data_IF_290034748845
#
_entry.id   IF_290034748845
#
_cell.length_a   1.000
_cell.length_b   1.000
_cell.length_c   1.000
_cell.angle_alpha   90.00
_cell.angle_beta   90.00
_cell.angle_gamma   90.00
#
_symmetry.space_group_name_H-M   'P 1'
#
loop_
_entity.id
_entity.type
_entity.pdbx_description
1 polymer ?
#
# COMPACT_ATOMS: atom_id res chain seq x y z
N UNK A 1 -20.38 -12.46 16.18
CA UNK A 1 -19.93 -12.17 14.88
C UNK A 1 -18.86 -12.95 14.82
N UNK A 2 -18.68 -13.82 13.51
CA UNK A 2 -17.12 -14.54 13.41
C UNK A 2 -16.53 -13.25 12.90
N UNK A 3 -15.05 -13.26 13.09
CA UNK A 3 -14.13 -12.58 12.65
C UNK A 3 -14.04 -13.27 11.63
N UNK A 4 -13.39 -12.05 10.35
CA UNK A 4 -13.40 -11.82 9.15
C UNK A 4 -12.42 -13.16 8.65
N UNK A 5 -12.34 -13.63 7.58
CA UNK A 5 -10.97 -15.15 7.17
C UNK A 5 -9.83 -13.76 7.05
N UNK A 6 -8.78 -13.95 7.62
CA UNK A 6 -7.78 -13.18 7.35
C UNK A 6 -7.11 -12.49 6.15
N UNK A 7 -7.98 -13.14 4.70
CA UNK A 7 -7.47 -12.93 3.36
C UNK A 7 -8.60 -11.89 3.58
N UNK A 8 -9.81 -11.64 3.90
CA UNK A 8 -10.82 -10.42 3.89
C UNK A 8 -10.41 -9.30 4.80
N UNK A 9 -9.13 -9.32 5.53
CA UNK A 9 -8.90 -8.03 6.64
C UNK A 9 -8.51 -7.23 6.02
N UNK A 10 -8.74 -5.70 6.06
CA UNK A 10 -8.60 -4.65 5.26
C UNK A 10 -6.65 -4.06 6.06
N UNK A 11 -6.76 -4.51 7.19
CA UNK A 11 -5.51 -4.40 8.22
C UNK A 11 -5.07 -5.10 9.25
N UNK A 12 -3.72 -5.01 9.49
CA UNK A 12 -2.65 -6.05 10.04
C UNK A 12 -1.52 -5.64 10.46
N UNK A 13 -1.83 -5.65 11.75
CA UNK A 13 -0.81 -5.00 12.70
C UNK A 13 0.67 -5.83 12.06
N UNK A 14 2.19 -5.17 12.34
CA UNK A 14 3.60 -5.54 12.23
C UNK A 14 3.63 -6.68 12.92
N UNK A 15 2.96 -7.28 14.34
CA UNK A 15 2.69 -8.18 15.30
C UNK A 15 2.27 -9.60 14.63
N UNK A 16 1.43 -8.95 13.34
CA UNK A 16 -0.06 -10.20 12.93
C UNK A 16 1.23 -10.78 11.52
N UNK A 17 2.02 -9.80 11.08
CA UNK A 17 2.43 -10.04 9.94
C UNK A 17 3.91 -11.18 9.44
N UNK A 18 4.08 -12.10 8.95
CA UNK A 18 5.23 -12.85 8.46
C UNK A 18 5.17 -13.40 7.01
N UNK A 19 6.51 -13.45 6.73
CA UNK A 19 6.58 -13.81 5.33
C UNK A 19 5.95 -14.99 4.31
N UNK A 20 4.68 -15.18 5.15
CA UNK A 20 3.36 -16.09 4.34
C UNK A 20 2.47 -15.09 4.61
N UNK A 21 2.53 -14.08 4.67
CA UNK A 21 1.33 -12.68 4.30
C UNK A 21 1.67 -12.01 3.03
N UNK A 22 2.85 -12.44 2.15
CA UNK A 22 3.32 -11.64 0.73
C UNK A 22 2.17 -11.52 -0.29
N UNK A 23 1.13 -12.35 0.01
CA UNK A 23 0.01 -12.62 -0.87
C UNK A 23 -0.87 -11.61 -0.38
N UNK A 24 -0.36 -10.90 0.90
CA UNK A 24 -1.62 -10.16 1.25
C UNK A 24 -1.17 -8.55 1.52
N UNK A 25 -0.27 -8.75 1.64
CA UNK A 25 0.73 -6.98 1.96
C UNK A 25 1.77 -6.84 1.22
N UNK A 26 1.94 -8.05 -0.13
CA UNK A 26 3.47 -8.00 -0.33
C UNK A 26 4.90 -8.44 0.13
N UNK A 27 5.83 -8.11 -0.29
CA UNK A 27 7.29 -8.48 0.28
C UNK A 27 7.81 -7.58 1.28
N UNK A 28 7.86 -6.39 0.88
CA UNK A 28 8.24 -5.38 2.20
C UNK A 28 7.47 -5.21 3.03
N UNK A 29 5.95 -5.38 3.59
CA UNK A 29 5.58 -5.59 4.83
C UNK A 29 5.61 -6.48 5.37
N UNK A 30 5.53 -8.02 4.66
CA UNK A 30 5.62 -9.54 5.56
C UNK A 30 7.19 -9.60 5.92
N UNK A 31 7.94 -8.80 4.74
CA UNK A 31 9.50 -9.15 5.73
C UNK A 31 9.91 -8.08 6.67
N UNK A 32 9.40 -6.80 6.97
CA UNK A 32 9.30 -6.26 7.91
C UNK A 32 8.13 -6.55 9.22
N UNK A 33 7.26 -6.88 8.96
CA UNK A 33 6.55 -8.18 10.14
C UNK A 33 7.01 -9.13 10.74
N UNK A 34 7.69 -10.07 9.53
CA UNK A 34 8.81 -11.02 10.00
C UNK A 34 10.25 -10.60 10.85
N UNK A 35 10.78 -9.47 10.79
CA UNK A 35 11.50 -8.43 11.61
C UNK A 35 11.21 -8.38 12.59
N UNK A 36 9.92 -7.54 12.76
CA UNK A 36 8.97 -7.28 13.86
C UNK A 36 9.03 -8.24 15.43
N UNK A 37 8.43 -9.54 14.42
CA UNK A 37 8.68 -10.48 15.41
C UNK A 37 9.14 -11.09 16.14
N UNK A 38 10.18 -11.76 15.06
CA UNK A 38 11.64 -12.37 15.46
C UNK A 38 12.88 -11.28 16.39
N UNK A 39 12.37 -10.13 15.72
CA UNK A 39 14.00 -9.48 16.39
C UNK A 39 13.29 -8.23 17.49
N UNK A 40 12.08 -8.03 17.74
CA UNK A 40 11.72 -6.91 18.81
C UNK A 40 11.95 -7.14 20.16
N UNK A 41 11.40 -9.03 20.53
CA UNK A 41 12.35 -9.31 21.77
C UNK A 41 13.17 -10.01 22.10
N UNK A 42 14.28 -9.68 20.77
CA UNK A 42 16.05 -9.79 20.98
C UNK A 42 16.29 -8.45 21.29
N UNK A 43 15.52 -7.26 21.41
CA UNK A 43 16.39 -6.11 21.67
C UNK A 43 16.62 -5.20 20.43
N UNK A 44 15.99 -5.73 19.21
CA UNK A 44 16.16 -4.59 18.20
C UNK A 44 14.97 -3.83 18.18
N UNK A 45 15.73 -2.46 18.19
CA UNK A 45 14.15 -1.54 17.72
C UNK A 45 13.26 -1.60 16.72
N UNK A 46 12.06 -1.61 16.20
CA UNK A 46 12.14 -1.72 15.11
C UNK A 46 10.39 -1.02 15.58
N UNK A 47 10.14 0.12 14.88
CA UNK A 47 8.81 0.90 14.95
C UNK A 47 7.59 0.15 14.30
N UNK A 48 6.82 0.67 15.18
CA UNK A 48 5.38 0.04 15.27
C UNK A 48 4.72 0.36 14.10
N UNK A 49 3.46 -0.26 13.43
CA UNK A 49 2.86 -0.21 12.30
C UNK A 49 1.99 -1.28 11.93
N UNK A 50 1.26 -0.79 10.96
CA UNK A 50 0.16 -1.35 10.47
C UNK A 50 0.34 -1.53 8.79
N UNK A 51 -0.32 -2.67 8.25
CA UNK A 51 -0.47 -2.97 6.86
C UNK A 51 -1.64 -2.67 6.54
N UNK A 52 -2.25 -1.92 5.75
CA UNK A 52 -2.95 -1.90 4.39
C UNK A 52 -3.61 -3.15 3.53
N UNK A 53 -4.14 -4.04 3.52
CA UNK A 53 -4.00 -4.91 3.15
C UNK A 53 -4.14 -5.22 1.08
N UNK A 54 -3.71 -5.81 0.41
CA UNK A 54 -4.02 -5.80 -1.45
C UNK A 54 -5.32 -5.87 -0.99
N UNK A 55 -6.52 -6.51 -0.03
CA UNK A 55 -7.57 -6.65 -0.23
C UNK A 55 -8.55 -5.72 -0.38
N UNK A 56 -8.12 -4.44 0.31
CA UNK A 56 -8.55 -2.85 0.80
C UNK A 56 -8.34 -2.22 -0.71
N UNK A 57 -7.15 -2.53 -1.47
CA UNK A 57 -6.66 -1.62 -2.36
C UNK A 57 -8.08 -2.27 -3.78
N UNK A 58 -8.25 -3.63 -3.80
CA UNK A 58 -9.34 -4.34 -4.27
C UNK A 58 -10.43 -4.00 -3.77
N UNK A 59 -11.16 -4.12 -2.80
CA UNK A 59 -12.03 -3.51 -2.52
C UNK A 59 -12.61 -2.01 -2.44
N UNK A 60 -11.61 -1.03 -2.84
CA UNK A 60 -11.89 0.47 -3.16
C UNK A 60 -12.30 0.73 -4.54
N UNK A 61 -11.03 -0.10 -5.23
CA UNK A 61 -12.08 0.12 -6.56
C UNK A 61 -13.05 -0.46 -6.71
N UNK A 62 -13.47 -1.55 -6.35
CA UNK A 62 -14.96 -1.95 -6.42
C UNK A 62 -16.26 -1.34 -5.96
N UNK A 63 -15.73 -0.68 -4.56
CA UNK A 63 -16.95 0.14 -4.28
C UNK A 63 -17.02 1.80 -4.62
N UNK A 64 -16.09 1.99 -5.10
CA UNK A 64 -15.96 2.87 -6.08
C UNK A 64 -15.79 3.18 -7.44
N UNK A 65 -16.46 1.35 -7.69
CA UNK A 65 -17.23 1.47 -9.44
C UNK A 65 -16.07 1.72 -10.55
N UNK A 66 -14.95 2.49 -10.35
CA UNK A 66 -14.15 2.87 -10.82
C UNK A 66 -13.17 1.64 -11.90
N UNK A 67 -13.35 0.07 -11.47
CA UNK A 67 -12.55 -1.05 -11.81
C UNK A 67 -13.27 -0.83 -13.41
N UNK A 68 -14.01 -0.85 -13.95
CA UNK A 68 -14.57 -0.96 -15.55
C UNK A 68 -13.87 0.52 -16.34
N UNK A 69 -13.69 1.55 -15.61
CA UNK A 69 -13.18 2.33 -15.73
C UNK A 69 -11.57 2.91 -16.37
N UNK A 70 -11.02 1.94 -14.99
CA UNK A 70 -9.45 1.67 -15.71
C UNK A 70 -9.23 0.89 -16.48
N UNK A 71 -10.20 -0.31 -16.57
CA UNK A 71 -10.18 -1.64 -18.02
C UNK A 71 -10.37 -0.65 -19.19
N UNK A 72 -11.35 -0.02 -19.46
CA UNK A 72 -11.73 1.26 -20.45
C UNK A 72 -10.55 1.81 -20.70
N UNK A 73 -10.12 2.77 -19.85
CA UNK A 73 -8.67 3.43 -20.10
C UNK A 73 -7.58 2.84 -20.49
N UNK A 74 -7.14 1.48 -19.92
CA UNK A 74 -6.07 0.86 -20.57
C UNK A 74 -6.44 -0.53 -21.56
N UNK A 75 -7.30 -0.66 -22.56
CA UNK A 75 -7.60 -0.99 -23.39
C UNK A 75 -6.70 -1.30 -24.47
N UNK A 76 -6.35 0.43 -24.94
CA UNK A 76 -5.29 0.42 -25.79
C UNK A 76 -4.22 1.14 -25.38
N UNK A 77 -3.52 0.64 -24.49
CA UNK A 77 -2.56 1.01 -24.13
C UNK A 77 -1.51 0.30 -24.87
N UNK A 78 0.03 1.21 -25.19
CA UNK A 78 0.82 0.56 -25.86
C UNK A 78 1.75 1.13 -24.98
N UNK A 79 2.94 0.25 -24.66
CA UNK A 79 3.92 0.90 -23.47
C UNK A 79 5.22 1.08 -24.50
N UNK A 80 5.19 0.56 -25.62
CA UNK A 80 6.40 1.44 -26.58
C UNK A 80 6.19 2.75 -26.96
N UNK A 81 5.00 3.41 -26.75
CA UNK A 81 4.65 4.71 -27.26
C UNK A 81 4.42 5.02 -25.32
N UNK A 82 5.46 6.00 -25.69
CA UNK A 82 5.76 7.14 -24.36
C UNK A 82 4.44 8.13 -24.12
N UNK A 83 4.04 8.52 -25.64
CA UNK A 83 2.98 9.08 -24.78
C UNK A 83 1.64 8.54 -24.61
N UNK A 84 1.44 7.50 -25.29
CA UNK A 84 -0.05 6.73 -25.15
C UNK A 84 0.40 6.16 -23.35
N UNK A 85 1.55 5.98 -23.22
CA UNK A 85 1.53 5.40 -22.17
C UNK A 85 1.71 6.45 -20.55
N UNK A 86 1.95 7.64 -21.01
CA UNK A 86 1.67 8.37 -19.85
C UNK A 86 -0.07 8.78 -20.08
N UNK A 87 -0.50 8.71 -21.44
CA UNK A 87 -1.72 9.52 -20.81
C UNK A 87 -2.88 8.22 -20.36
N UNK A 88 -2.11 7.45 -20.36
CA UNK A 88 -3.17 5.92 -20.32
C UNK A 88 -3.00 5.89 -18.18
N UNK A 89 -1.68 6.25 -17.89
CA UNK A 89 -1.20 6.05 -16.64
C UNK A 89 -1.60 7.44 -15.47
N UNK A 90 -1.79 8.31 -16.06
CA UNK A 90 -2.14 9.58 -15.92
C UNK A 90 -3.25 9.63 -15.58
N UNK A 91 -4.67 8.85 -16.71
CA UNK A 91 -5.84 9.24 -16.47
C UNK A 91 -6.07 8.09 -15.45
N UNK A 92 -5.66 6.49 -15.16
CA UNK A 92 -5.59 6.14 -14.17
C UNK A 92 -5.52 6.01 -12.83
N UNK A 93 -4.38 7.00 -12.77
CA UNK A 93 -4.12 7.61 -11.35
C UNK A 93 -4.67 8.61 -10.84
N UNK A 94 -5.59 9.85 -11.92
CA UNK A 94 -6.61 10.93 -11.17
C UNK A 94 -7.41 10.06 -11.51
N UNK A 95 -8.02 8.44 -11.88
CA UNK A 95 -9.47 7.89 -11.69
C UNK A 95 -9.06 7.50 -10.39
N UNK A 96 -8.01 7.15 -9.39
CA UNK A 96 -7.50 6.92 -8.16
C UNK A 96 -7.74 7.70 -7.50
N UNK A 97 -7.16 8.51 -7.76
CA UNK A 97 -6.86 10.22 -7.07
C UNK A 97 -8.51 10.79 -6.20
N UNK A 98 -9.21 10.78 -7.07
CA UNK A 98 -10.96 11.48 -6.98
C UNK A 98 -12.21 10.04 -6.52
N UNK A 99 -11.44 9.01 -6.29
CA UNK A 99 -12.23 7.84 -5.16
C UNK A 99 -12.55 8.58 -3.36
N UNK A 100 -13.70 8.66 -3.62
CA UNK A 100 -14.03 8.63 -2.10
C UNK A 100 -13.27 7.04 -1.32
N UNK A 101 -12.54 7.27 0.12
CA UNK A 101 -12.60 6.00 0.79
C UNK A 101 -14.24 5.08 0.98
N UNK A 102 -14.38 4.07 0.96
CA UNK A 102 -15.88 3.47 1.28
C UNK A 102 -15.65 3.77 2.93
N UNK A 103 -16.50 4.01 3.88
CA UNK A 103 -16.41 4.88 5.61
C UNK A 103 -16.26 3.66 5.91
N UNK A 104 -16.22 2.47 5.89
CA UNK A 104 -15.71 1.27 6.33
C UNK A 104 -14.31 0.92 7.18
N UNK A 105 -13.96 1.55 5.48
CA UNK A 105 -12.34 1.47 5.60
C UNK A 105 -11.83 2.19 5.80
N UNK A 106 -11.74 3.54 5.64
CA UNK A 106 -11.93 5.24 6.03
C UNK A 106 -11.54 4.88 8.09
N UNK A 107 -12.46 4.45 8.25
CA UNK A 107 -12.91 4.58 9.88
C UNK A 107 -11.88 3.35 10.38
N UNK A 108 -11.43 2.29 10.05
CA UNK A 108 -10.62 1.62 10.09
C UNK A 108 -9.06 1.91 9.94
N UNK A 109 -9.29 2.47 8.67
CA UNK A 109 -7.54 3.11 8.96
C UNK A 109 -7.45 4.00 9.80
N UNK A 110 -8.34 5.21 10.32
CA UNK A 110 -8.71 6.33 11.20
C UNK A 110 -8.69 5.38 12.50
N UNK A 111 -8.95 4.96 12.77
CA UNK A 111 -8.84 4.28 13.92
C UNK A 111 -7.61 2.95 14.84
N UNK A 112 -6.97 2.67 13.24
CA UNK A 112 -5.72 2.03 13.95
C UNK A 112 -4.36 3.09 13.63
N UNK A 113 -4.73 4.06 13.41
CA UNK A 113 -3.81 5.22 13.21
C UNK A 113 -4.09 5.95 14.88
N UNK A 114 -5.25 5.96 15.55
CA UNK A 114 -5.40 6.50 16.51
C UNK A 114 -4.89 5.82 17.40
N UNK A 115 -4.67 4.35 16.93
CA UNK A 115 -4.15 3.09 18.10
C UNK A 115 -2.11 3.86 18.37
N UNK A 116 -1.96 3.97 17.12
CA UNK A 116 -0.32 4.26 17.55
C UNK A 116 -0.53 5.67 17.88
N UNK A 117 -1.43 7.04 17.70
CA UNK A 117 -1.52 7.81 18.41
C UNK A 117 -1.23 7.91 20.12
N UNK A 118 -2.00 6.71 20.08
CA UNK A 118 -2.07 6.40 21.69
C UNK A 118 -0.99 5.60 22.60
N UNK A 119 -0.37 5.10 21.46
CA UNK A 119 1.20 4.37 21.84
C UNK A 119 2.48 5.46 21.89
N UNK A 120 2.72 6.53 20.76
CA UNK A 120 3.48 7.08 20.66
C UNK A 120 3.07 8.47 20.78
N UNK A 121 1.91 8.62 21.32
CA UNK A 121 1.59 10.45 21.31
C UNK A 121 0.53 10.88 20.13
N UNK A 122 -0.12 12.12 20.55
CA UNK A 122 -1.24 12.78 19.48
C UNK A 122 -0.74 13.30 18.35
N UNK A 123 -1.36 13.28 17.18
CA UNK A 123 -0.30 13.88 16.58
C UNK A 123 1.11 13.12 15.78
N UNK A 124 0.95 11.45 16.27
CA UNK A 124 2.81 11.08 15.58
C UNK A 124 2.42 10.50 13.89
N UNK A 125 3.88 11.10 13.77
CA UNK A 125 4.13 11.43 12.48
C UNK A 125 4.66 10.00 11.94
N UNK A 126 3.78 9.33 11.07
CA UNK A 126 4.31 7.93 10.21
C UNK A 126 4.54 7.79 8.67
N UNK A 127 5.13 7.21 8.48
CA UNK A 127 5.74 6.49 6.81
C UNK A 127 4.72 5.81 6.29
N UNK A 128 4.22 6.33 4.91
CA UNK A 128 3.19 5.63 4.35
C UNK A 128 3.73 5.27 3.09
N UNK A 129 3.91 3.82 2.94
CA UNK A 129 5.12 2.94 2.07
C UNK A 129 4.12 2.01 1.30
N UNK A 130 4.47 2.31 -0.17
CA UNK A 130 3.85 0.89 -0.91
C UNK A 130 4.49 -0.51 -0.63
N UNK A 131 3.59 -1.59 -0.80
CA UNK A 131 4.23 -2.63 -0.74
C UNK A 131 3.29 -3.90 -1.56
N UNK A 132 3.79 -3.89 -3.02
CA UNK A 132 3.05 -4.43 -4.17
C UNK A 132 3.42 -6.34 -3.72
N UNK A 133 2.38 -6.78 -4.39
CA UNK A 133 2.24 -8.69 -4.11
C UNK A 133 3.04 -9.20 -4.95
N UNK A 134 3.26 -9.04 -5.86
CA UNK A 134 3.99 -8.84 -7.21
C UNK A 134 5.96 -9.05 -6.60
N UNK A 135 5.97 -9.01 -5.67
CA UNK A 135 7.72 -8.54 -5.48
C UNK A 135 8.30 -10.03 -5.34
N UNK A 136 7.70 -11.21 -4.96
CA UNK A 136 8.58 -12.16 -4.95
C UNK A 136 8.49 -13.14 -6.37
N UNK A 137 9.12 -12.89 -7.40
CA UNK A 137 9.05 -13.15 -8.71
C UNK A 137 10.64 -12.88 -8.83
N UNK A 138 12.05 -13.67 -8.62
CA UNK A 138 13.23 -13.72 -8.40
C UNK A 138 13.71 -12.54 -9.50
N UNK A 139 13.51 -12.13 -10.23
CA UNK A 139 13.61 -11.02 -11.06
C UNK A 139 12.43 -9.73 -10.83
N UNK A 140 11.37 -9.59 -9.85
CA UNK A 140 10.97 -8.61 -9.26
C UNK A 140 11.28 -7.90 -8.50
N UNK A 141 12.41 -7.31 -8.61
CA UNK A 141 12.24 -5.73 -7.72
C UNK A 141 11.42 -4.90 -8.09
N UNK A 142 10.67 -4.66 -7.69
CA UNK A 142 10.01 -3.11 -7.83
C UNK A 142 10.37 -2.06 -7.15
N UNK A 143 11.69 -2.65 -6.28
CA UNK A 143 13.02 -1.38 -6.00
C UNK A 143 13.08 -0.46 -6.91
N UNK A 144 12.73 1.04 -5.80
CA UNK A 144 12.50 1.95 -6.28
C UNK A 144 11.68 2.85 -7.46
N UNK A 145 10.12 1.95 -7.57
CA UNK A 145 9.51 2.39 -8.06
C UNK A 145 8.28 2.74 -7.12
N UNK A 146 8.45 2.70 -5.98
CA UNK A 146 7.45 2.87 -5.25
C UNK A 146 7.32 3.99 -4.07
N UNK A 147 6.31 4.61 -4.16
CA UNK A 147 6.12 5.97 -3.45
C UNK A 147 6.19 5.72 -1.78
N UNK A 148 6.93 6.24 -1.40
CA UNK A 148 6.81 6.68 0.42
C UNK A 148 7.08 8.22 0.88
N UNK A 149 5.75 8.29 1.40
CA UNK A 149 5.51 9.43 1.71
C UNK A 149 5.89 9.71 3.36
N UNK A 150 6.62 10.67 3.83
CA UNK A 150 7.40 10.95 5.21
C UNK A 150 6.53 11.90 5.56
N UNK A 151 6.87 12.06 7.02
CA UNK A 151 6.13 12.53 8.27
C UNK A 151 4.68 13.22 8.29
N UNK A 152 4.09 11.80 7.64
CA UNK A 152 2.42 12.21 7.29
C UNK A 152 2.23 12.11 8.90
N UNK A 153 1.33 13.32 9.18
CA UNK A 153 0.29 13.49 10.21
C UNK A 153 -1.16 13.82 10.11
N UNK A 154 -1.86 13.20 11.21
CA UNK A 154 -3.35 12.92 11.29
C UNK A 154 -3.84 12.53 10.07
N UNK A 155 -5.14 12.22 10.77
CA UNK A 155 -5.89 11.38 9.70
C UNK A 155 -6.26 11.81 7.66
N UNK A 156 -6.57 12.83 7.66
CA UNK A 156 -6.73 13.58 6.64
C UNK A 156 -5.12 13.21 5.92
N UNK A 157 -4.32 13.60 6.16
CA UNK A 157 -3.06 13.68 5.58
C UNK A 157 -2.81 11.73 5.27
N UNK A 158 -2.86 10.97 6.28
CA UNK A 158 -3.24 9.87 6.38
C UNK A 158 -3.55 9.24 5.09
N UNK A 159 -4.94 9.16 4.84
CA UNK A 159 -5.89 9.00 3.81
C UNK A 159 -5.23 9.32 2.48
N UNK A 160 -4.92 10.33 2.01
CA UNK A 160 -4.41 11.49 0.69
C UNK A 160 -3.00 10.63 0.63
N UNK A 161 -2.43 10.21 1.55
CA UNK A 161 -1.04 9.33 1.31
C UNK A 161 -1.42 8.21 0.85
N UNK A 162 -2.45 7.81 1.95
CA UNK A 162 -3.21 6.05 1.05
C UNK A 162 -3.32 6.63 -0.31
N UNK A 163 -4.06 7.12 -0.54
CA UNK A 163 -4.94 7.33 -2.19
C UNK A 163 -3.58 7.82 -2.96
N UNK A 164 -2.83 8.40 -2.93
CA UNK A 164 -1.30 8.36 -3.69
C UNK A 164 -0.82 6.92 -3.88
N UNK A 165 -0.31 6.18 -2.51
CA UNK A 165 0.31 4.94 -2.87
C UNK A 165 -0.40 4.16 -4.01
N UNK A 166 -2.03 3.75 -3.38
CA UNK A 166 -2.31 3.30 -4.34
C UNK A 166 -2.82 3.67 -5.89
N UNK A 167 -2.67 4.77 -6.23
CA UNK A 167 -2.11 5.54 -7.42
C UNK A 167 -1.18 5.06 -8.16
N UNK A 168 -0.08 5.16 -7.01
CA UNK A 168 1.56 4.98 -7.76
C UNK A 168 1.71 3.12 -8.04
N UNK A 169 0.93 2.57 -8.25
CA UNK A 169 0.94 1.25 -9.17
C UNK A 169 0.41 1.35 -10.69
N UNK A 170 -0.43 2.57 -11.05
CA UNK A 170 -0.34 3.09 -11.76
C UNK A 170 0.79 4.20 -12.85
N UNK A 171 2.00 4.27 -12.00
CA UNK A 171 2.95 4.91 -12.41
C UNK A 171 3.57 4.40 -13.99
N UNK A 172 4.29 5.20 -14.76
CA UNK A 172 4.35 5.00 -16.14
C UNK A 172 5.56 3.74 -16.30
N UNK A 173 6.11 3.66 -15.08
CA UNK A 173 7.15 2.64 -14.67
C UNK A 173 6.87 1.89 -14.57
N UNK A 174 5.66 1.71 -13.46
CA UNK A 174 5.40 0.39 -13.11
C UNK A 174 3.93 -0.33 -13.98
N UNK A 175 3.79 0.49 -14.90
CA UNK A 175 2.72 -0.45 -16.03
C UNK A 175 3.78 -0.81 -17.03
N UNK A 176 5.19 -0.19 -17.42
CA UNK A 176 5.83 -0.26 -18.13
C UNK A 176 6.70 -2.17 -17.82
N UNK A 177 6.69 -1.69 -16.67
CA UNK A 177 7.10 -3.25 -16.18
C UNK A 177 6.12 -4.53 -15.84
N UNK A 178 4.65 -3.99 -15.72
CA UNK A 178 4.04 -5.18 -15.27
C UNK A 178 3.76 -5.57 -17.25
N UNK A 179 3.79 -4.96 -18.37
CA UNK A 179 2.82 -5.49 -19.35
C UNK A 179 3.97 -6.50 -20.00
N UNK A 180 6.00 -5.68 -19.25
CA UNK A 180 7.42 -6.35 -20.13
C UNK A 180 7.21 -7.60 -19.26
N UNK A 181 6.47 -7.69 -18.24
CA UNK A 181 6.69 -8.87 -17.17
C UNK A 181 5.11 -9.93 -17.61
N UNK A 182 3.90 -9.41 -18.58
CA UNK A 182 2.97 -10.06 -18.46
C UNK A 182 2.34 -10.31 -17.42
N UNK A 183 2.14 -9.33 -16.86
CA UNK A 183 1.16 -9.54 -15.49
C UNK A 183 0.07 -8.77 -16.07
N UNK A 184 -1.03 -9.53 -15.79
CA UNK A 184 -2.27 -8.92 -15.51
C UNK A 184 -2.42 -7.63 -14.34
N UNK A 185 -2.87 -6.28 -14.78
CA UNK A 185 -2.94 -5.30 -14.11
C UNK A 185 -3.84 -5.21 -13.17
N UNK A 186 -4.69 -6.48 -13.27
CA UNK A 186 -6.08 -6.98 -11.95
C UNK A 186 -5.83 -7.85 -11.33
N UNK A 187 -4.63 -8.60 -11.76
CA UNK A 187 -4.23 -9.67 -10.58
C UNK A 187 -3.34 -8.92 -9.80
N UNK A 188 -2.72 -7.84 -9.76
CA UNK A 188 -1.62 -7.00 -8.95
C UNK A 188 -2.59 -6.18 -7.73
N UNK A 189 -2.08 -6.80 -6.70
CA UNK A 189 -3.04 -5.85 -5.75
C UNK A 189 -1.56 -4.50 -5.05
N UNK A 190 -1.83 -3.71 -4.01
CA UNK A 190 -0.75 -2.95 -3.16
C UNK A 190 -1.40 -2.85 -1.64
N UNK A 191 -0.54 -2.77 -0.93
CA UNK A 191 -0.58 -2.91 0.33
C UNK A 191 0.60 -1.40 0.69
N UNK A 192 -0.17 -0.96 1.47
CA UNK A 192 0.54 0.07 2.22
C UNK A 192 0.84 -0.30 3.64
N UNK A 193 2.27 -0.20 4.06
CA UNK A 193 2.68 0.24 5.27
C UNK A 193 2.64 0.97 5.94
N UNK A 194 1.89 1.43 6.98
CA UNK A 194 1.71 3.07 7.79
C UNK A 194 2.67 2.73 9.24
N UNK A 195 4.08 3.46 8.69
CA UNK A 195 4.56 2.81 10.57
C UNK A 195 5.40 4.25 10.99
N UNK A 196 5.40 4.21 12.12
CA UNK A 196 5.61 5.47 13.25
C UNK A 196 7.26 5.25 12.52
N UNK A 197 7.66 6.63 12.09
CA UNK A 197 8.49 7.57 11.57
C UNK A 197 10.02 7.80 12.80
N UNK A 198 10.73 7.01 12.12
CA UNK A 198 12.29 7.56 13.41
C UNK A 198 12.77 9.07 12.96
N UNK A 199 12.87 9.29 13.83
CA UNK A 199 13.66 11.00 14.13
C UNK A 199 15.69 10.75 13.49
N UNK A 200 15.48 10.08 12.27
CA UNK A 200 16.73 10.06 12.12
C UNK A 200 17.80 10.89 12.51
N UNK A 201 17.68 12.09 12.65
CA UNK A 201 18.45 13.42 13.25
C UNK A 201 18.76 13.65 14.56
N UNK A 202 18.44 12.62 15.14
CA UNK A 202 18.25 12.15 16.69
C UNK A 202 19.00 11.21 17.18
N UNK A 203 19.60 10.38 16.41
CA UNK A 203 20.20 8.95 16.71
C UNK A 203 19.22 8.64 17.44
N UNK A 204 19.35 7.00 17.67
CA UNK A 204 18.62 6.22 18.70
C UNK A 204 18.95 6.87 19.54
#
# INVERSE_FOLDING_TARGET
MSTPSRSKRFILWFRELGIRDVPLVGGKNASLGEMYQKLVGKGVSIPNGFAITAHAYFYLLEKAGIRDDIKRVLKDLNTHDIRNLQAHGKKVRELIMSTTFPKDLENLIVENYRKLEKQYGKGVDVAVRSSATAEDLPDASFAGQQETYLNIRGPKALLEACKKCFASLFTDRAVSYRVDKHFDHFSIGLSIGVQKMVRSDKGA
#
